data_IF_667767052937
#
_entry.id   IF_667767052937
#
_cell.length_a   1.000
_cell.length_b   1.000
_cell.length_c   1.000
_cell.angle_alpha   90.00
_cell.angle_beta   90.00
_cell.angle_gamma   90.00
#
_symmetry.space_group_name_H-M   'P 1'
#
loop_
_entity.id
_entity.type
_entity.pdbx_description
1 polymer ?
#
# COMPACT_ATOMS: atom_id res chain seq x y z
N UNK A 1 92.39 17.20 17.86
CA UNK A 1 93.08 17.67 16.67
C UNK A 1 91.73 16.67 15.92
N UNK A 2 91.64 17.74 15.29
CA UNK A 2 90.36 17.75 14.24
C UNK A 2 90.57 16.86 13.74
N UNK A 3 89.37 15.56 13.63
CA UNK A 3 89.56 14.76 11.66
C UNK A 3 89.09 15.14 10.63
N UNK A 4 89.67 14.59 10.01
CA UNK A 4 89.97 15.52 8.41
C UNK A 4 88.94 14.67 7.70
N UNK A 5 87.44 16.10 7.46
CA UNK A 5 86.94 15.77 6.46
C UNK A 5 87.44 15.24 5.14
N UNK A 6 87.47 14.22 4.54
CA UNK A 6 87.80 13.69 3.17
C UNK A 6 87.06 14.24 2.43
N UNK A 7 87.54 14.85 1.68
CA UNK A 7 86.46 15.44 0.67
C UNK A 7 86.44 14.73 -0.49
N UNK A 8 84.98 13.82 -0.40
CA UNK A 8 85.27 13.14 -1.54
C UNK A 8 84.87 14.22 -2.78
N UNK A 9 85.75 14.54 -4.08
CA UNK A 9 85.70 14.79 -5.15
C UNK A 9 84.24 14.70 -6.07
N UNK A 10 83.25 14.48 -6.20
CA UNK A 10 82.11 14.22 -6.73
C UNK A 10 82.39 15.28 -8.11
N UNK A 11 82.58 14.33 -9.02
CA UNK A 11 83.04 14.31 -10.71
C UNK A 11 81.96 15.13 -11.15
N UNK A 12 80.58 14.16 -10.52
CA UNK A 12 79.26 15.51 -11.32
C UNK A 12 78.49 15.53 -10.26
N UNK A 13 77.91 17.05 -10.54
CA UNK A 13 77.07 17.46 -9.55
C UNK A 13 75.90 16.69 -9.81
N UNK A 14 75.93 15.97 -8.42
CA UNK A 14 74.23 14.60 -8.47
C UNK A 14 73.17 15.70 -8.17
N UNK A 15 72.97 16.48 -7.86
CA UNK A 15 71.97 17.87 -7.72
C UNK A 15 70.69 17.93 -8.78
N UNK A 16 71.19 18.04 -10.20
CA UNK A 16 69.79 17.68 -10.89
C UNK A 16 69.17 16.07 -11.59
N UNK A 17 70.65 14.97 -10.89
CA UNK A 17 69.76 13.90 -10.54
C UNK A 17 68.75 13.44 -9.69
N UNK A 18 69.03 13.93 -8.28
CA UNK A 18 68.50 14.62 -7.31
C UNK A 18 66.86 14.87 -7.45
N UNK A 19 67.03 16.02 -8.05
CA UNK A 19 65.81 16.83 -8.77
C UNK A 19 64.96 16.45 -9.53
N UNK A 20 65.68 15.18 -10.69
CA UNK A 20 64.99 14.79 -11.59
C UNK A 20 63.79 13.68 -10.94
N UNK A 21 65.20 13.07 -9.71
CA UNK A 21 64.65 11.96 -8.92
C UNK A 21 63.28 12.27 -8.32
N UNK A 22 63.37 13.21 -7.66
CA UNK A 22 61.96 13.71 -6.56
C UNK A 22 61.27 14.20 -7.54
N UNK A 23 61.13 14.60 -9.02
CA UNK A 23 60.25 15.21 -9.77
C UNK A 23 59.60 13.67 -10.55
N UNK A 24 60.27 12.59 -10.41
CA UNK A 24 59.97 11.18 -11.06
C UNK A 24 58.71 10.79 -10.15
N UNK A 25 59.67 10.59 -8.78
CA UNK A 25 59.00 10.65 -7.16
C UNK A 25 57.25 11.22 -7.23
N UNK A 26 57.58 12.90 -7.39
CA UNK A 26 56.10 13.15 -7.25
C UNK A 26 55.57 12.95 -8.67
N UNK A 27 56.00 13.02 -9.91
CA UNK A 27 54.75 12.43 -11.17
C UNK A 27 54.74 10.98 -10.75
N UNK A 28 55.13 10.20 -10.39
CA UNK A 28 54.53 8.57 -9.73
C UNK A 28 53.64 8.89 -8.47
N UNK A 29 53.58 9.22 -7.60
CA UNK A 29 52.92 9.88 -6.38
C UNK A 29 51.79 10.63 -6.99
N UNK A 30 51.46 11.57 -7.87
CA UNK A 30 50.69 12.28 -8.72
C UNK A 30 49.83 11.18 -9.93
N UNK A 31 50.75 10.05 -10.98
CA UNK A 31 50.13 9.49 -11.26
C UNK A 31 49.71 7.90 -11.13
N UNK A 32 48.28 7.87 -9.80
CA UNK A 32 48.08 7.09 -10.42
C UNK A 32 46.67 7.13 -10.10
N UNK A 33 46.05 8.59 -10.72
CA UNK A 33 44.71 9.27 -9.73
C UNK A 33 43.64 9.35 -11.24
N UNK A 34 43.29 8.10 -11.88
CA UNK A 34 41.92 7.71 -12.28
C UNK A 34 42.30 6.21 -12.29
N UNK A 35 41.79 5.80 -11.14
CA UNK A 35 41.67 4.24 -10.69
C UNK A 35 40.63 3.60 -12.03
N UNK A 36 40.90 3.70 -13.01
CA UNK A 36 40.42 2.54 -14.46
C UNK A 36 39.24 1.51 -13.47
N UNK A 37 40.15 0.64 -12.56
CA UNK A 37 39.11 -0.14 -12.13
C UNK A 37 37.94 0.51 -11.49
N UNK A 38 38.30 1.51 -10.22
CA UNK A 38 37.42 2.03 -9.88
C UNK A 38 35.65 2.55 -10.40
N UNK A 39 36.31 3.19 -11.48
CA UNK A 39 35.36 3.25 -12.57
C UNK A 39 35.11 1.98 -13.30
N UNK A 40 35.65 1.41 -13.94
CA UNK A 40 34.48 0.08 -14.27
C UNK A 40 33.93 -0.09 -13.10
N UNK A 41 34.71 -0.84 -11.85
CA UNK A 41 33.19 -1.11 -10.79
C UNK A 41 32.06 -0.30 -11.16
N UNK A 42 32.27 0.76 -10.84
CA UNK A 42 30.83 1.89 -11.26
C UNK A 42 30.35 1.44 -11.86
N UNK A 43 30.73 1.55 -13.10
CA UNK A 43 29.52 0.90 -14.40
C UNK A 43 29.30 -0.24 -14.24
N UNK A 44 30.02 -1.68 -14.24
CA UNK A 44 29.59 -2.81 -13.74
C UNK A 44 27.89 -2.62 -12.58
N UNK A 45 28.77 -1.97 -11.45
CA UNK A 45 27.29 -1.60 -10.38
C UNK A 45 26.03 -0.89 -11.17
N UNK A 46 26.21 0.36 -12.00
CA UNK A 46 25.39 1.19 -12.72
C UNK A 46 24.70 -0.03 -13.95
N UNK A 47 25.42 -0.89 -14.33
CA UNK A 47 24.87 -1.65 -15.13
C UNK A 47 24.14 -3.14 -15.00
N UNK A 48 24.39 -3.52 -13.08
CA UNK A 48 23.54 -4.41 -12.44
C UNK A 48 22.74 -3.97 -11.95
N UNK A 49 22.26 -2.52 -11.46
CA UNK A 49 21.31 -1.73 -11.27
C UNK A 49 19.82 -1.59 -11.90
N UNK A 50 20.72 -1.22 -13.70
CA UNK A 50 20.02 -1.18 -14.41
C UNK A 50 19.38 -2.57 -14.95
N UNK A 51 19.92 -3.44 -15.20
CA UNK A 51 18.93 -4.86 -14.99
C UNK A 51 18.27 -5.44 -14.10
N UNK A 52 18.74 -5.13 -13.24
CA UNK A 52 17.43 -5.05 -11.94
C UNK A 52 16.01 -4.26 -12.08
N UNK A 53 16.31 -3.16 -12.47
CA UNK A 53 14.88 -2.34 -13.01
C UNK A 53 14.41 -2.26 -13.94
N UNK A 54 15.05 -3.00 -15.12
CA UNK A 54 14.68 -3.59 -15.93
C UNK A 54 13.99 -4.82 -15.88
N UNK A 55 14.27 -5.48 -15.13
CA UNK A 55 13.69 -6.85 -14.16
C UNK A 55 12.44 -6.61 -13.67
N UNK A 56 12.56 -5.63 -12.76
CA UNK A 56 11.24 -5.21 -12.41
C UNK A 56 10.21 -4.80 -13.10
N UNK A 57 10.75 -4.04 -14.03
CA UNK A 57 9.40 -2.83 -15.26
C UNK A 57 8.70 -4.27 -15.81
N UNK A 58 9.48 -5.25 -16.03
CA UNK A 58 9.00 -6.56 -16.94
C UNK A 58 8.32 -7.09 -15.96
N UNK A 59 8.33 -7.42 -14.85
CA UNK A 59 7.15 -8.11 -13.83
C UNK A 59 6.48 -7.49 -13.65
N UNK A 60 6.53 -5.94 -13.43
CA UNK A 60 5.53 -5.01 -12.98
C UNK A 60 4.15 -4.75 -14.80
N UNK A 61 5.43 -4.58 -15.75
CA UNK A 61 4.36 -4.91 -17.00
C UNK A 61 3.44 -5.92 -17.18
N UNK A 62 4.09 -7.52 -16.92
CA UNK A 62 3.36 -8.65 -16.95
C UNK A 62 1.95 -8.56 -16.03
N UNK A 63 2.35 -8.48 -14.61
CA UNK A 63 1.52 -8.04 -13.63
C UNK A 63 0.16 -7.09 -14.14
N UNK A 64 0.38 -5.65 -15.32
CA UNK A 64 -0.49 -5.50 -15.07
C UNK A 64 -1.32 -5.90 -16.49
N UNK A 65 -0.45 -6.32 -17.10
CA UNK A 65 -0.89 -7.27 -18.24
C UNK A 65 -2.33 -8.46 -18.24
N UNK A 66 -1.98 -9.08 -17.08
CA UNK A 66 -2.68 -10.00 -16.31
C UNK A 66 -3.78 -9.42 -15.69
N UNK A 67 -3.85 -8.56 -14.97
CA UNK A 67 -4.89 -7.20 -14.40
C UNK A 67 -6.13 -6.77 -15.23
N UNK A 68 -5.42 -6.18 -16.87
CA UNK A 68 -5.90 -5.66 -17.59
C UNK A 68 -6.76 -7.07 -17.98
N UNK A 69 -6.37 -8.29 -18.26
CA UNK A 69 -7.15 -9.38 -19.24
C UNK A 69 -7.89 -9.58 -17.90
N UNK A 70 -8.33 -9.84 -16.48
CA UNK A 70 -9.28 -10.29 -15.81
C UNK A 70 -9.76 -9.30 -15.83
N UNK A 71 -9.33 -7.77 -15.87
CA UNK A 71 -10.73 -6.68 -15.85
C UNK A 71 -12.04 -6.78 -17.58
N UNK A 72 -11.03 -7.59 -18.26
CA UNK A 72 -11.75 -7.67 -19.63
C UNK A 72 -12.86 -8.36 -19.48
N UNK A 73 -12.52 -9.59 -18.73
CA UNK A 73 -13.77 -11.09 -18.65
C UNK A 73 -14.43 -10.07 -17.57
N UNK A 74 -13.77 -9.09 -16.42
CA UNK A 74 -15.17 -8.97 -15.52
C UNK A 74 -15.97 -7.82 -16.12
N UNK A 75 -15.84 -7.01 -17.17
CA UNK A 75 -16.32 -6.11 -17.90
C UNK A 75 -17.58 -7.01 -19.09
N UNK A 76 -16.80 -8.15 -19.32
CA UNK A 76 -17.85 -9.18 -20.45
C UNK A 76 -18.94 -9.58 -20.06
N UNK A 77 -18.55 -10.40 -18.50
CA UNK A 77 -19.64 -10.91 -17.31
C UNK A 77 -20.72 -9.64 -16.79
N UNK A 78 -20.28 -8.66 -16.56
CA UNK A 78 -21.01 -7.27 -16.43
C UNK A 78 -21.88 -7.17 -17.57
N UNK A 79 -21.53 -7.45 -18.85
CA UNK A 79 -22.29 -6.87 -19.96
C UNK A 79 -22.86 -8.23 -20.07
N UNK A 80 -23.15 -9.35 -19.55
CA UNK A 80 -23.90 -10.17 -20.01
C UNK A 80 -25.17 -9.76 -19.00
N UNK A 81 -24.83 -9.89 -17.78
CA UNK A 81 -25.66 -9.45 -16.81
C UNK A 81 -26.47 -8.71 -16.80
N UNK A 82 -26.06 -7.25 -17.59
CA UNK A 82 -26.49 -6.36 -17.86
C UNK A 82 -27.77 -6.44 -19.43
N UNK A 83 -27.48 -7.48 -20.02
CA UNK A 83 -28.34 -7.93 -21.30
C UNK A 83 -29.23 -9.11 -20.73
N UNK A 84 -29.11 -9.63 -20.01
CA UNK A 84 -29.94 -10.57 -19.26
C UNK A 84 -31.32 -9.82 -18.15
N UNK A 85 -30.49 -8.67 -17.65
CA UNK A 85 -31.43 -7.68 -17.08
C UNK A 85 -32.62 -6.63 -18.08
N UNK A 86 -31.98 -6.65 -18.88
CA UNK A 86 -32.80 -5.88 -20.13
C UNK A 86 -34.00 -6.90 -20.86
N UNK A 87 -33.41 -8.22 -21.31
CA UNK A 87 -33.84 -9.25 -20.99
C UNK A 87 -35.44 -9.25 -20.20
N UNK A 88 -35.45 -9.55 -19.30
CA UNK A 88 -35.88 -9.40 -17.89
C UNK A 88 -37.07 -8.38 -17.81
N UNK A 89 -36.58 -6.88 -18.29
CA UNK A 89 -37.30 -5.48 -18.47
C UNK A 89 -38.30 -5.67 -19.55
N UNK A 90 -37.46 -6.31 -20.73
CA UNK A 90 -38.01 -6.71 -21.95
C UNK A 90 -39.26 -7.37 -21.73
N UNK A 91 -39.31 -8.67 -21.42
CA UNK A 91 -40.55 -9.68 -20.94
C UNK A 91 -41.13 -9.21 -20.34
N UNK A 92 -41.10 -8.31 -19.03
CA UNK A 92 -42.03 -7.55 -18.25
C UNK A 92 -42.93 -6.40 -18.67
N UNK A 93 -42.30 -5.73 -19.49
CA UNK A 93 -43.00 -4.74 -20.19
C UNK A 93 -43.60 -5.38 -21.25
N UNK A 94 -43.55 -6.38 -22.10
CA UNK A 94 -44.36 -7.19 -22.87
C UNK A 94 -45.35 -8.28 -22.16
N UNK A 95 -45.09 -8.75 -20.91
CA UNK A 95 -46.36 -8.76 -20.10
C UNK A 95 -47.19 -7.86 -19.58
N UNK A 96 -46.90 -6.81 -19.11
CA UNK A 96 -47.96 -5.75 -18.76
C UNK A 96 -48.52 -5.59 -20.20
N UNK A 97 -48.24 -5.71 -21.05
CA UNK A 97 -48.59 -5.01 -22.36
C UNK A 97 -49.77 -6.02 -22.80
N UNK A 98 -49.85 -7.24 -22.35
CA UNK A 98 -50.85 -7.93 -22.83
C UNK A 98 -51.50 -8.60 -21.80
N UNK A 99 -51.51 -8.47 -20.18
CA UNK A 99 -52.48 -8.82 -19.77
C UNK A 99 -53.29 -7.96 -19.27
N UNK A 100 -55.13 -8.34 -19.10
CA UNK A 100 -56.00 -8.19 -18.98
C UNK A 100 -55.93 -6.82 -17.24
N UNK A 101 -56.85 -5.96 -17.64
CA UNK A 101 -56.46 -5.11 -16.45
C UNK A 101 -57.03 -5.30 -15.21
N UNK A 102 -56.67 -6.54 -14.59
CA UNK A 102 -56.79 -7.69 -13.38
C UNK A 102 -55.12 -7.48 -12.48
N UNK A 103 -54.41 -8.17 -13.52
CA UNK A 103 -53.54 -8.30 -13.06
C UNK A 103 -52.18 -7.33 -12.30
N UNK A 104 -52.84 -6.68 -12.76
CA UNK A 104 -52.31 -4.45 -12.51
C UNK A 104 -52.65 -4.81 -11.04
N UNK A 105 -53.94 -4.67 -10.66
CA UNK A 105 -54.47 -4.64 -9.58
C UNK A 105 -53.63 -5.29 -8.11
N UNK A 106 -53.64 -6.74 -8.95
CA UNK A 106 -52.79 -7.88 -7.86
C UNK A 106 -51.55 -7.25 -7.57
N UNK A 107 -50.58 -6.94 -8.83
CA UNK A 107 -49.63 -6.13 -8.00
C UNK A 107 -49.55 -5.01 -7.92
N UNK A 108 -50.43 -3.95 -7.32
CA UNK A 108 -50.42 -3.06 -6.57
C UNK A 108 -51.01 -3.15 -5.23
N UNK A 109 -51.81 -4.35 -5.19
CA UNK A 109 -52.13 -4.76 -4.31
C UNK A 109 -51.21 -5.09 -3.00
N UNK A 110 -49.91 -6.17 -4.22
CA UNK A 110 -48.81 -6.80 -3.22
C UNK A 110 -47.85 -6.03 -2.79
N UNK A 111 -48.01 -4.69 -3.50
CA UNK A 111 -46.98 -3.68 -3.76
C UNK A 111 -47.18 -3.03 -2.65
N UNK A 112 -48.46 -2.26 -1.87
CA UNK A 112 -49.29 -2.12 -0.72
C UNK A 112 -48.95 -2.68 0.42
N UNK A 113 -48.90 -3.88 0.00
CA UNK A 113 -48.90 -4.71 1.92
C UNK A 113 -47.25 -5.04 1.59
N UNK A 114 -46.63 -5.38 0.61
CA UNK A 114 -45.16 -4.96 1.09
C UNK A 114 -44.69 -3.68 1.47
N UNK A 115 -45.20 -2.64 1.10
CA UNK A 115 -45.13 -1.29 1.78
C UNK A 115 -45.05 -1.22 3.30
N UNK A 116 -46.65 -1.60 3.26
CA UNK A 116 -47.04 -1.54 4.93
C UNK A 116 -46.41 -2.85 5.24
N UNK A 117 -45.63 -3.63 5.29
CA UNK A 117 -44.89 -4.55 5.89
C UNK A 117 -43.52 -3.88 6.09
N UNK A 118 -43.07 -3.13 5.32
CA UNK A 118 -41.67 -2.11 5.54
C UNK A 118 -42.33 -1.52 6.01
N UNK A 119 -43.31 -0.42 6.96
CA UNK A 119 -43.75 0.59 7.64
C UNK A 119 -43.70 -0.33 8.99
N UNK A 120 -44.43 -1.45 9.36
CA UNK A 120 -44.12 -1.69 10.13
C UNK A 120 -42.98 -2.53 10.62
N UNK A 121 -42.15 -3.29 10.03
CA UNK A 121 -40.61 -3.20 9.95
C UNK A 121 -39.65 -1.78 10.64
N UNK A 122 -40.14 -1.02 10.14
CA UNK A 122 -39.27 0.28 10.60
C UNK A 122 -39.56 0.84 11.93
N UNK A 123 -41.08 0.67 12.00
CA UNK A 123 -41.69 0.67 13.61
C UNK A 123 -41.00 0.10 14.47
N UNK A 124 -41.47 -1.44 14.21
CA UNK A 124 -40.71 -2.03 15.20
C UNK A 124 -39.31 -2.18 15.44
N UNK A 125 -38.51 -1.68 14.37
CA UNK A 125 -36.65 -1.25 14.77
C UNK A 125 -36.78 0.16 15.24
N UNK A 126 -37.29 1.08 15.08
CA UNK A 126 -37.32 2.71 15.93
C UNK A 126 -37.82 1.74 17.55
N UNK A 127 -38.71 1.60 17.57
CA UNK A 127 -39.00 0.47 19.06
C UNK A 127 -37.89 0.31 19.40
N UNK A 128 -37.23 -0.53 18.82
CA UNK A 128 -35.72 -1.91 19.43
C UNK A 128 -35.09 -0.53 19.81
N UNK A 129 -34.72 -0.05 18.60
CA UNK A 129 -33.50 1.17 18.88
C UNK A 129 -34.08 1.79 20.37
N UNK A 130 -35.19 1.98 20.33
CA UNK A 130 -35.73 2.79 22.02
C UNK A 130 -35.37 2.23 23.28
N UNK A 131 -35.26 0.70 22.75
CA UNK A 131 -35.03 0.01 24.31
C UNK A 131 -33.81 -0.40 24.71
N UNK A 132 -32.97 -0.52 23.39
CA UNK A 132 -31.89 -0.50 23.45
C UNK A 132 -31.30 0.77 24.06
N UNK A 133 -31.57 2.09 23.77
CA UNK A 133 -31.25 3.43 24.93
C UNK A 133 -31.48 3.39 25.90
N UNK A 134 -32.54 2.82 26.21
CA UNK A 134 -32.87 2.58 28.18
C UNK A 134 -31.78 1.23 28.17
N UNK A 135 -31.68 0.43 27.64
CA UNK A 135 -30.97 -0.59 28.43
C UNK A 135 -29.84 -0.04 28.47
N UNK A 136 -29.05 1.00 27.51
CA UNK A 136 -27.44 1.71 27.49
C UNK A 136 -27.52 3.00 28.34
N UNK A 137 -29.05 3.70 28.79
CA UNK A 137 -29.10 4.24 30.21
C UNK A 137 -29.23 3.37 31.49
N UNK A 138 -29.43 2.59 31.60
CA UNK A 138 -29.64 1.64 32.83
C UNK A 138 -28.32 1.34 33.23
N UNK A 139 -27.74 0.64 32.09
CA UNK A 139 -25.85 0.31 32.29
C UNK A 139 -25.05 1.60 32.60
N UNK A 140 -25.19 2.39 31.97
CA UNK A 140 -24.37 3.52 32.24
C UNK A 140 -24.68 4.33 33.47
N UNK A 141 -25.31 3.98 34.08
CA UNK A 141 -25.76 4.53 35.81
C UNK A 141 -24.51 3.96 36.84
N UNK A 142 -23.94 5.23 37.24
CA UNK A 142 -22.73 4.71 37.67
C UNK A 142 -23.26 3.61 38.85
N UNK A 143 -22.33 2.46 39.41
CA UNK A 143 -22.59 1.95 40.49
C UNK A 143 -22.34 2.79 41.97
N UNK A 144 -23.17 3.35 41.97
CA UNK A 144 -23.00 4.49 43.82
C UNK A 144 -22.73 3.78 44.70
N UNK A 145 -21.80 4.06 45.14
CA UNK A 145 -20.88 3.49 45.99
C UNK A 145 -21.68 3.00 47.40
N UNK A 146 -21.72 1.44 47.70
CA UNK A 146 -22.94 0.97 48.83
C UNK A 146 -21.65 1.61 50.02
N UNK A 147 -22.86 1.84 51.00
CA UNK A 147 -21.69 2.46 52.44
C UNK A 147 -21.39 1.38 52.84
N UNK A 148 -20.08 1.29 53.22
CA UNK A 148 -19.60 0.52 53.75
C UNK A 148 -19.99 -0.03 55.05
N UNK A 149 -20.65 -1.26 56.07
CA UNK A 149 -20.85 -1.55 56.82
C UNK A 149 -19.98 -1.67 57.54
N UNK A 150 -19.85 -0.93 58.53
CA UNK A 150 -18.62 -0.65 59.44
C UNK A 150 -18.61 -2.29 60.47
N UNK A 151 -17.67 -3.06 60.89
CA UNK A 151 -17.65 -4.39 61.32
C UNK A 151 -18.03 -4.30 62.82
N UNK A 152 -19.22 -5.13 63.25
CA UNK A 152 -19.79 -4.88 64.41
C UNK A 152 -18.47 -5.99 65.53
N UNK A 153 -18.12 -5.29 66.31
CA UNK A 153 -17.37 -5.74 67.50
C UNK A 153 -17.93 -7.10 67.80
N UNK A 154 -16.92 -8.44 68.26
CA UNK A 154 -17.45 -9.58 68.83
C UNK A 154 -17.65 -9.62 69.89
N UNK A 155 -19.11 -9.86 70.42
CA UNK A 155 -19.40 -10.23 71.88
C UNK A 155 -18.64 -11.06 72.95
N UNK A 156 -17.83 -10.50 73.37
CA UNK A 156 -17.69 -11.47 75.27
C UNK A 156 -18.85 -12.19 75.73
#
# INVERSE_FOLDING_TARGET
MPEEKKEEYEIIPISPLRRLEKRIEQLEAMSPAVDVKEIFREVVDVLRMNQQIVTEISKSNDALRLEISKLTVNLQELTVRLNELLSYIKAAATEESFQPEDTTKGLKEKMNELVEANKKIAQSNEEMISILEEIEKKLSRPLMPMPLKKPIPPKM
#
